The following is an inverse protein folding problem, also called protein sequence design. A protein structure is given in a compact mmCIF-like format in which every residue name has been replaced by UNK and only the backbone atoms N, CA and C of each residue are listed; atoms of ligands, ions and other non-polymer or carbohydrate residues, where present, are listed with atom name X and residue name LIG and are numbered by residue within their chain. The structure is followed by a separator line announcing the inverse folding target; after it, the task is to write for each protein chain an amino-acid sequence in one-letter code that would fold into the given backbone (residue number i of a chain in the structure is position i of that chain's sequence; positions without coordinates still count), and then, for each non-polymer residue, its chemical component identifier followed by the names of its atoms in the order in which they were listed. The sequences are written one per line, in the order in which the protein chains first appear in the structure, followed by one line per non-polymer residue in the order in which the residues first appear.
data_IF_974612726995
#
_entry.id   IF_974612726995
#
_cell.length_a   1.000
_cell.length_b   1.000
_cell.length_c   1.000
_cell.angle_alpha   90.00
_cell.angle_beta   90.00
_cell.angle_gamma   90.00
#
_symmetry.space_group_name_H-M   'P 1'
#
loop_
_entity.id
_entity.type
_entity.pdbx_description
1 polymer ?
#
# COMPACT_ATOMS: atom_id res chain seq x y z
N UNK A 1 45.02 -22.35 0.66
CA UNK A 1 44.92 -21.39 1.89
C UNK A 1 44.72 -19.98 1.52
N UNK A 2 43.86 -19.69 0.47
CA UNK A 2 43.52 -18.58 0.14
C UNK A 2 43.04 -17.73 1.02
N UNK A 3 43.30 -16.36 1.74
CA UNK A 3 42.67 -15.37 2.27
C UNK A 3 41.62 -14.87 1.39
N UNK A 4 39.96 -15.36 1.70
CA UNK A 4 39.28 -14.74 1.49
C UNK A 4 39.15 -12.95 1.99
N UNK A 5 39.31 -12.36 1.49
CA UNK A 5 39.14 -10.63 1.17
C UNK A 5 37.93 -10.36 1.65
N UNK A 6 37.91 -9.79 2.77
CA UNK A 6 36.84 -8.43 3.25
C UNK A 6 35.24 -8.87 2.73
N UNK A 7 34.77 -9.10 4.15
CA UNK A 7 33.45 -8.78 3.87
C UNK A 7 32.71 -7.94 2.95
N UNK A 8 31.95 -7.97 2.23
CA UNK A 8 30.52 -7.39 1.35
C UNK A 8 29.87 -6.73 2.71
N UNK A 9 30.05 -5.24 3.14
CA UNK A 9 28.57 -4.99 4.08
C UNK A 9 27.43 -5.09 3.58
N UNK A 10 26.57 -6.44 4.57
CA UNK A 10 25.51 -6.39 4.14
C UNK A 10 24.74 -5.16 3.78
N UNK A 11 24.22 -5.11 2.99
CA UNK A 11 23.44 -3.83 2.54
C UNK A 11 22.52 -3.33 2.98
N UNK A 12 22.66 -2.28 3.65
CA UNK A 12 22.13 -1.66 5.12
C UNK A 12 20.51 -0.95 4.71
N UNK A 13 19.48 -1.35 4.56
CA UNK A 13 18.67 -1.26 3.87
C UNK A 13 18.07 0.73 5.78
N UNK A 14 17.64 1.39 5.29
CA UNK A 14 17.41 2.46 6.09
C UNK A 14 16.05 2.19 7.03
N UNK A 15 16.07 3.28 7.61
CA UNK A 15 14.70 3.21 9.23
C UNK A 15 13.43 3.10 8.38
N UNK A 16 13.58 4.47 7.53
CA UNK A 16 11.95 4.26 6.39
C UNK A 16 11.63 3.12 5.15
N UNK A 17 12.94 2.15 4.99
CA UNK A 17 12.44 1.23 4.04
C UNK A 17 12.60 -0.45 5.14
N UNK A 18 13.06 0.00 6.20
CA UNK A 18 12.54 -1.52 7.26
C UNK A 18 11.01 -1.07 7.87
N UNK A 19 10.75 0.27 7.89
CA UNK A 19 9.53 0.60 8.44
C UNK A 19 8.33 0.23 7.44
N UNK A 20 8.83 0.46 6.19
CA UNK A 20 7.46 0.10 5.06
C UNK A 20 7.72 -1.46 5.01
N UNK A 21 8.78 -2.34 4.91
CA UNK A 21 8.74 -3.66 4.86
C UNK A 21 7.89 -4.00 5.98
N UNK A 22 8.03 -4.33 7.09
CA UNK A 22 7.55 -4.08 8.66
C UNK A 22 5.63 -3.84 8.11
N UNK A 23 5.16 -3.22 7.04
CA UNK A 23 4.31 -2.63 7.22
C UNK A 23 3.41 -3.37 5.87
N UNK A 24 4.55 -4.35 5.59
CA UNK A 24 4.08 -5.29 3.86
C UNK A 24 3.11 -6.84 4.56
N UNK A 25 2.44 -6.57 4.04
CA UNK A 25 1.63 -8.13 4.90
C UNK A 25 2.24 -9.03 3.24
N UNK A 26 3.24 -9.85 3.73
CA UNK A 26 3.87 -10.57 3.01
C UNK A 26 2.90 -11.74 1.94
N UNK A 27 1.75 -12.09 2.58
CA UNK A 27 0.57 -12.75 2.29
C UNK A 27 0.17 -11.80 0.79
N UNK A 28 -0.86 -11.28 1.08
CA UNK A 28 -1.28 -10.20 0.31
C UNK A 28 -0.82 -9.40 -0.44
N UNK A 29 0.49 -8.73 -0.18
CA UNK A 29 1.05 -8.02 -0.94
C UNK A 29 1.06 -6.73 -0.85
N UNK A 30 0.54 -6.31 0.26
CA UNK A 30 -0.50 -5.46 0.47
C UNK A 30 0.18 -4.24 1.97
N UNK A 31 0.36 -3.03 1.97
CA UNK A 31 0.86 -2.80 3.27
C UNK A 31 -0.37 -2.77 4.21
N UNK A 32 -0.19 -3.13 5.50
CA UNK A 32 -1.39 -2.89 6.58
C UNK A 32 -1.88 -1.74 6.76
N UNK A 33 -3.14 -1.77 6.59
CA UNK A 33 -3.83 -0.10 7.10
C UNK A 33 -3.74 0.60 8.27
N UNK A 34 -3.01 1.36 7.95
CA UNK A 34 -2.33 2.31 9.42
C UNK A 34 -3.38 3.82 9.14
N UNK A 35 -3.32 4.47 10.14
CA UNK A 35 -4.23 5.42 9.55
C UNK A 35 -3.68 7.05 9.35
N UNK A 36 -3.76 7.23 8.37
CA UNK A 36 -2.80 7.91 7.18
C UNK A 36 -2.03 9.02 8.19
N UNK A 37 -2.01 9.53 8.81
CA UNK A 37 -1.48 10.84 9.70
C UNK A 37 -0.09 9.90 10.57
N UNK A 38 -0.83 8.95 11.36
CA UNK A 38 0.13 8.07 12.25
C UNK A 38 1.22 7.67 11.55
N UNK A 39 0.89 6.87 10.13
CA UNK A 39 2.11 6.53 9.09
C UNK A 39 2.63 7.57 8.93
N UNK A 40 1.86 8.59 8.20
CA UNK A 40 2.92 9.94 7.95
C UNK A 40 3.65 10.29 9.19
N UNK A 41 3.52 10.26 10.11
CA UNK A 41 4.40 11.10 11.24
C UNK A 41 5.79 9.55 11.45
N UNK A 42 5.25 8.44 11.28
CA UNK A 42 6.19 7.54 11.59
C UNK A 42 6.98 7.48 10.09
N UNK A 43 6.66 7.36 9.17
CA UNK A 43 7.87 7.67 8.43
C UNK A 43 8.69 9.13 8.13
N UNK A 44 8.29 10.16 8.87
CA UNK A 44 9.03 10.91 8.98
C UNK A 44 10.03 11.16 10.08
N UNK A 45 9.32 10.28 11.03
CA UNK A 45 9.69 10.62 12.42
C UNK A 45 11.31 9.05 11.93
N UNK A 46 11.08 7.89 10.91
CA UNK A 46 11.67 6.68 10.60
C UNK A 46 12.82 7.83 10.05
N UNK A 47 12.73 8.94 9.15
CA UNK A 47 13.92 9.49 8.45
C UNK A 47 14.43 10.61 8.91
N UNK A 48 14.06 11.29 10.39
CA UNK A 48 15.29 12.08 11.07
C UNK A 48 15.92 10.79 12.33
N UNK A 49 15.27 9.81 12.64
CA UNK A 49 15.54 8.65 13.19
C UNK A 49 17.32 8.02 12.23
N UNK A 50 16.95 7.94 11.28
CA UNK A 50 17.86 7.67 10.10
C UNK A 50 19.22 8.47 10.00
N UNK A 51 18.42 10.42 10.21
CA UNK A 51 19.62 11.13 10.21
C UNK A 51 20.46 10.98 11.46
N UNK A 52 19.34 10.66 12.87
CA UNK A 52 20.21 10.94 13.51
C UNK A 52 21.54 9.82 14.05
N UNK A 53 21.06 8.90 13.58
CA UNK A 53 22.07 7.45 13.40
C UNK A 53 23.09 7.73 12.71
N UNK A 54 22.55 8.30 11.27
CA UNK A 54 24.44 8.59 10.54
C UNK A 54 25.02 10.11 11.30
N UNK A 55 24.52 10.89 12.49
CA UNK A 55 25.40 12.11 12.85
C UNK A 55 24.93 12.85 12.03
N UNK A 56 24.06 13.35 11.46
CA UNK A 56 23.70 14.64 10.90
C UNK A 56 22.83 15.54 11.37
N UNK A 57 21.89 14.62 12.27
CA UNK A 57 21.29 15.46 13.12
C UNK A 57 21.62 14.89 15.01
N UNK A 58 21.14 16.07 15.99
CA UNK A 58 21.24 15.24 17.36
C UNK A 58 19.76 15.86 17.69
N UNK A 59 19.21 15.18 18.72
CA UNK A 59 17.61 15.57 19.24
C UNK A 59 17.39 15.31 20.20
N UNK A 60 17.25 15.98 21.34
CA UNK A 60 16.78 16.05 22.53
C UNK A 60 15.15 16.61 22.69
N UNK A 61 14.87 16.60 24.34
CA UNK A 61 13.27 16.60 24.03
C UNK A 61 12.79 18.06 23.85
N UNK A 62 13.17 18.99 23.63
CA UNK A 62 12.81 20.45 22.99
C UNK A 62 13.83 21.03 22.64
N UNK A 63 14.43 20.47 21.40
CA UNK A 63 15.44 20.60 20.19
C UNK A 63 16.30 19.48 19.64
N UNK A 64 15.34 19.87 18.08
CA UNK A 64 16.65 19.71 17.38
C UNK A 64 17.61 20.23 16.71
N UNK A 65 19.45 19.87 16.65
CA UNK A 65 20.18 20.74 16.34
C UNK A 65 20.84 19.70 15.34
N UNK A 66 21.02 20.48 13.93
CA UNK A 66 21.65 20.31 12.92
C UNK A 66 23.27 20.46 12.93
N UNK A 67 23.92 19.11 12.57
CA UNK A 67 25.28 18.70 12.88
C UNK A 67 26.07 18.69 11.90
N UNK A 68 25.64 18.21 10.82
CA UNK A 68 26.12 18.09 9.13
C UNK A 68 24.91 18.38 8.09
N UNK A 69 24.94 19.28 7.06
CA UNK A 69 24.07 19.41 5.77
C UNK A 69 24.38 19.05 4.96
N UNK A 70 25.84 17.71 4.86
CA UNK A 70 26.32 17.47 3.60
C UNK A 70 24.74 16.26 3.51
N UNK A 71 24.52 16.11 2.03
CA UNK A 71 23.28 15.39 1.48
C UNK A 71 23.81 13.43 1.89
N UNK A 72 23.11 13.12 2.44
CA UNK A 72 23.17 11.41 2.07
C UNK A 72 23.26 10.68 1.31
N UNK A 73 22.40 10.89 0.24
CA UNK A 73 22.51 10.20 -0.90
C UNK A 73 21.38 9.52 -0.60
N UNK A 74 20.95 9.46 0.38
CA UNK A 74 19.18 8.70 0.47
C UNK A 74 18.50 9.47 0.12
N UNK A 75 17.77 9.14 -1.22
CA UNK A 75 16.87 10.67 -1.59
C UNK A 75 15.38 10.72 -0.70
N UNK A 76 15.29 9.33 0.35
CA UNK A 76 14.00 10.00 1.41
C UNK A 76 14.25 10.80 2.65
N UNK A 77 15.73 11.18 2.47
CA UNK A 77 16.67 11.65 3.61
C UNK A 77 16.74 13.11 3.41
N UNK A 78 17.21 13.36 2.34
CA UNK A 78 17.92 14.45 1.72
C UNK A 78 16.76 15.58 1.77
N UNK A 79 15.84 15.30 1.28
CA UNK A 79 14.73 16.31 1.61
C UNK A 79 14.33 16.83 2.84
N UNK A 80 14.24 15.83 4.38
CA UNK A 80 13.91 16.28 5.42
C UNK A 80 15.09 17.13 5.93
N UNK A 81 16.40 16.67 5.99
CA UNK A 81 17.93 17.45 5.94
C UNK A 81 17.99 18.75 4.83
N UNK A 82 17.19 18.88 4.03
CA UNK A 82 17.22 20.15 3.21
C UNK A 82 16.61 21.01 3.80
N UNK A 83 15.09 20.48 4.07
CA UNK A 83 13.89 21.53 5.09
C UNK A 83 14.53 22.13 6.34
N UNK A 84 15.70 21.05 6.89
CA UNK A 84 15.80 21.51 8.46
C UNK A 84 17.06 22.55 8.25
N UNK A 85 17.81 22.69 7.03
CA UNK A 85 18.87 23.13 6.89
C UNK A 85 18.64 24.51 6.41
N UNK A 86 17.24 24.72 5.73
CA UNK A 86 16.74 25.90 5.37
C UNK A 86 16.01 26.81 6.28
N UNK A 87 15.71 26.24 7.63
CA UNK A 87 15.53 27.05 8.49
C UNK A 87 15.86 27.36 9.34
N UNK A 88 16.36 28.60 9.78
CA UNK A 88 17.02 29.31 11.05
C UNK A 88 16.83 29.17 12.10
N UNK A 89 15.45 28.94 12.64
CA UNK A 89 14.78 28.64 13.88
C UNK A 89 14.74 27.44 14.21
N UNK A 90 15.40 27.30 15.94
CA UNK A 90 14.98 25.97 16.42
C UNK A 90 14.02 25.38 16.91
N UNK A 91 13.54 24.35 16.28
CA UNK A 91 12.85 23.55 16.36
C UNK A 91 12.77 21.69 17.10
N UNK A 92 11.86 21.31 17.71
CA UNK A 92 12.05 20.08 17.74
C UNK A 92 11.66 19.00 17.24
N UNK A 93 12.04 17.79 17.62
CA UNK A 93 11.73 16.79 16.78
C UNK A 93 9.92 16.63 16.45
N UNK A 94 9.15 16.93 17.66
CA UNK A 94 7.87 16.52 17.09
C UNK A 94 7.71 17.97 16.22
N UNK A 95 7.68 19.09 15.85
CA UNK A 95 7.27 20.10 14.79
C UNK A 95 7.69 19.76 13.42
N UNK A 96 8.78 18.78 13.21
CA UNK A 96 9.57 18.38 12.20
C UNK A 96 8.25 17.57 11.81
N UNK A 97 8.40 16.47 12.65
CA UNK A 97 7.10 15.52 12.50
C UNK A 97 6.17 16.09 11.43
N UNK A 98 5.21 17.30 12.34
CA UNK A 98 4.25 17.30 12.34
C UNK A 98 4.33 18.37 10.47
N UNK A 99 5.14 19.15 10.36
CA UNK A 99 5.40 20.09 9.37
C UNK A 99 5.86 19.22 8.10
N UNK A 100 6.63 17.81 8.16
CA UNK A 100 6.87 17.36 6.87
C UNK A 100 5.84 15.94 6.98
N UNK A 101 5.04 16.04 7.85
CA UNK A 101 4.01 14.86 7.25
C UNK A 101 2.58 14.90 6.48
N UNK A 102 2.75 15.79 5.91
CA UNK A 102 1.36 16.36 4.57
C UNK A 102 2.48 15.84 3.37
N UNK A 103 3.61 15.56 3.15
CA UNK A 103 4.25 15.42 2.38
C UNK A 103 5.18 13.84 2.42
N UNK A 104 4.76 12.41 3.32
CA UNK A 104 5.30 11.59 3.85
C UNK A 104 4.60 10.66 2.80
N UNK A 105 4.14 10.70 1.90
CA UNK A 105 3.95 10.25 0.05
C UNK A 105 4.47 10.05 -0.32
N UNK A 106 5.50 10.51 -0.56
CA UNK A 106 6.91 11.31 -1.16
C UNK A 106 7.89 9.95 -1.03
N UNK A 107 7.79 10.33 0.26
CA UNK A 107 9.16 9.04 1.18
C UNK A 107 8.48 8.46 0.67
N UNK A 108 7.47 8.00 1.40
CA UNK A 108 7.39 6.56 0.77
C UNK A 108 7.22 5.76 -0.26
N UNK A 109 6.74 6.43 -1.07
CA UNK A 109 7.23 6.05 -2.79
C UNK A 109 8.71 6.36 -3.12
N UNK A 110 9.58 6.78 -2.68
CA UNK A 110 10.89 6.74 -2.77
C UNK A 110 11.38 5.38 -2.09
N UNK A 111 11.05 5.55 -1.19
CA UNK A 111 11.65 4.31 -0.25
C UNK A 111 10.84 2.97 -1.21
N UNK A 112 9.78 3.03 -1.65
CA UNK A 112 9.66 1.66 -2.31
C UNK A 112 10.11 1.39 -3.32
N UNK A 113 10.91 2.62 -4.23
CA UNK A 113 11.37 2.73 -5.62
C UNK A 113 12.63 1.66 -5.63
N UNK A 114 13.29 2.70 -3.87
CA UNK A 114 14.66 2.24 -3.63
C UNK A 114 14.90 0.82 -2.97
N UNK A 115 13.65 0.43 -2.54
CA UNK A 115 13.55 -1.22 -2.08
C UNK A 115 13.20 -1.99 -3.40
N UNK A 116 12.57 -1.67 -4.87
CA UNK A 116 12.77 -1.99 -6.07
C UNK A 116 14.28 -2.33 -6.50
N UNK A 117 14.55 -1.04 -6.75
CA UNK A 117 16.07 -1.17 -7.09
C UNK A 117 17.26 -2.47 -6.51
N UNK A 118 16.72 -2.58 -5.35
CA UNK A 118 17.72 -3.05 -4.50
C UNK A 118 17.05 -5.16 -4.96
N UNK A 119 15.94 -5.02 -5.49
CA UNK A 119 15.67 -6.21 -5.78
C UNK A 119 14.88 -6.95 -5.00
N UNK A 120 14.70 -5.76 -3.58
CA UNK A 120 13.94 -6.51 -2.51
C UNK A 120 12.37 -6.76 -2.37
N UNK A 121 11.93 -5.47 -3.37
CA UNK A 121 10.23 -5.55 -3.70
C UNK A 121 10.17 -5.68 -5.25
N UNK A 122 9.43 -6.38 -5.44
CA UNK A 122 8.52 -6.75 -7.37
C UNK A 122 7.29 -5.26 -6.79
N UNK A 123 7.18 -4.42 -7.93
CA UNK A 123 5.47 -3.99 -7.85
C UNK A 123 5.08 -4.30 -9.27
N UNK A 124 3.58 -4.76 -8.76
CA UNK A 124 2.86 -5.49 -9.99
C UNK A 124 1.29 -4.00 -9.69
N UNK A 125 1.21 -4.28 -11.14
CA UNK A 125 0.01 -3.71 -11.36
C UNK A 125 -1.14 -3.46 -10.45
N UNK A 126 -1.70 -2.45 -9.91
CA UNK A 126 -2.78 -2.55 -8.73
C UNK A 126 -1.97 -1.98 -7.74
N UNK A 127 -0.82 -1.12 -7.72
CA UNK A 127 -0.67 -0.67 -6.27
C UNK A 127 0.06 -1.97 -5.21
N UNK A 128 0.73 -2.92 -5.79
CA UNK A 128 1.16 -3.71 -4.59
C UNK A 128 2.52 -4.33 -4.92
N UNK A 129 3.20 -4.95 -3.78
CA UNK A 129 4.14 -5.46 -4.03
C UNK A 129 4.84 -6.99 -3.28
N UNK A 130 5.47 -7.26 -4.25
CA UNK A 130 6.29 -9.10 -3.50
C UNK A 130 7.14 -8.52 -3.15
N UNK A 131 7.81 -9.78 -2.17
CA UNK A 131 9.33 -9.72 -1.62
C UNK A 131 9.60 -10.87 -2.66
N UNK A 132 10.50 -10.78 -2.81
CA UNK A 132 12.23 -11.26 -3.92
C UNK A 132 12.93 -12.02 -2.92
N UNK A 133 12.27 -13.49 -2.64
CA UNK A 133 13.07 -14.43 -2.09
C UNK A 133 14.44 -14.80 -2.29
N UNK A 134 15.22 -14.10 -3.35
CA UNK A 134 16.50 -14.51 -3.57
C UNK A 134 17.34 -13.16 -3.12
N UNK A 135 16.90 -11.74 -2.82
CA UNK A 135 17.80 -10.79 -2.72
C UNK A 135 18.43 -11.02 -1.11
N UNK A 136 18.18 -11.52 -0.13
CA UNK A 136 18.70 -11.50 1.61
C UNK A 136 19.71 -12.75 1.41
N UNK A 137 21.04 -13.00 0.66
CA UNK A 137 21.65 -14.06 2.00
C UNK A 137 21.87 -13.73 2.54
N UNK A 138 21.43 -13.84 4.11
CA UNK A 138 22.66 -13.69 5.24
C UNK A 138 23.20 -15.35 5.24
N UNK A 139 24.89 -14.70 5.26
CA UNK A 139 25.69 -15.85 5.53
C UNK A 139 25.78 -15.63 7.76
N UNK A 140 24.97 -15.29 8.37
CA UNK A 140 24.67 -15.14 9.57
C UNK A 140 24.07 -16.34 10.41
N UNK A 141 22.79 -16.63 9.82
CA UNK A 141 22.35 -17.67 10.75
C UNK A 141 22.41 -18.69 9.66
N UNK A 142 22.96 -19.82 9.99
CA UNK A 142 23.66 -21.14 9.12
C UNK A 142 22.32 -21.97 8.89
N UNK A 143 21.14 -21.29 8.45
CA UNK A 143 19.75 -21.73 8.02
C UNK A 143 20.20 -21.45 6.25
N UNK A 144 19.88 -23.03 5.71
CA UNK A 144 19.99 -23.31 4.04
C UNK A 144 18.92 -22.04 3.51
N UNK A 145 18.05 -21.82 4.19
CA UNK A 145 16.83 -21.24 3.65
C UNK A 145 16.53 -19.69 3.25
N UNK A 146 16.21 -19.59 1.88
CA UNK A 146 16.33 -18.07 1.00
C UNK A 146 15.13 -17.24 2.19
N UNK A 147 15.74 -16.16 3.23
CA UNK A 147 15.18 -15.31 4.02
C UNK A 147 14.64 -14.25 3.23
N UNK A 148 13.51 -14.06 3.64
CA UNK A 148 13.51 -12.59 2.76
C UNK A 148 13.47 -11.27 3.38
N UNK A 149 14.11 -10.01 3.12
CA UNK A 149 14.09 -8.93 4.17
C UNK A 149 13.71 -8.46 5.05
N UNK A 150 12.21 -8.53 4.80
CA UNK A 150 11.34 -7.97 5.80
C UNK A 150 11.14 -9.50 6.69
N UNK A 151 11.37 -10.65 6.89
CA UNK A 151 11.85 -11.66 7.55
C UNK A 151 13.02 -11.64 7.92
N UNK A 152 14.37 -10.74 8.10
CA UNK A 152 14.97 -10.87 8.61
C UNK A 152 15.06 -9.62 9.82
N UNK A 153 14.50 -8.50 9.10
CA UNK A 153 13.73 -7.25 9.85
C UNK A 153 12.77 -7.98 11.34
N UNK A 154 11.76 -8.63 11.23
CA UNK A 154 10.81 -9.51 11.38
C UNK A 154 11.72 -10.42 12.45
N UNK A 155 12.67 -11.03 12.42
CA UNK A 155 13.13 -12.20 13.06
C UNK A 155 14.06 -11.22 14.24
N UNK A 156 14.47 -10.16 13.57
CA UNK A 156 15.18 -9.25 14.97
C UNK A 156 14.62 -8.78 15.80
N UNK A 157 13.88 -7.99 15.50
CA UNK A 157 12.55 -7.43 16.46
C UNK A 157 11.77 -8.59 17.09
N UNK A 158 11.47 -9.66 16.82
CA UNK A 158 10.76 -10.36 17.56
C UNK A 158 11.91 -11.19 18.60
N UNK A 159 13.29 -11.75 18.43
CA UNK A 159 14.07 -11.68 20.01
C UNK A 159 14.31 -10.43 20.91
N UNK A 160 14.12 -9.33 20.46
CA UNK A 160 14.01 -8.16 20.99
C UNK A 160 12.68 -8.38 22.23
N UNK A 161 11.81 -8.54 21.40
CA UNK A 161 10.51 -8.86 22.23
C UNK A 161 9.53 -9.99 22.98
N UNK A 162 10.23 -11.13 22.33
CA UNK A 162 10.40 -12.42 23.29
C UNK A 162 11.30 -12.99 23.64
N UNK A 163 12.41 -12.58 23.40
CA UNK A 163 13.68 -13.34 24.03
C UNK A 163 14.27 -12.78 25.27
N UNK A 164 14.05 -10.94 25.17
CA UNK A 164 13.72 -10.66 26.23
C UNK A 164 15.56 -9.93 25.88
N UNK A 165 16.12 -10.08 24.26
CA UNK A 165 17.28 -9.74 24.15
C UNK A 165 17.61 -7.81 24.12
N UNK A 166 18.45 -7.71 24.34
CA UNK A 166 19.10 -6.16 24.59
C UNK A 166 18.90 -5.56 22.83
N UNK A 167 18.27 -4.18 22.95
CA UNK A 167 18.03 -4.17 21.67
C UNK A 167 18.63 -3.05 21.23
N UNK A 168 19.33 -3.20 19.68
CA UNK A 168 20.20 -2.33 19.04
C UNK A 168 19.07 -0.85 19.40
N UNK A 169 19.54 -0.05 19.04
CA UNK A 169 19.23 1.34 18.74
C UNK A 169 18.46 1.51 17.91
N UNK A 170 18.31 0.99 16.93
CA UNK A 170 17.56 1.01 15.00
C UNK A 170 16.44 0.09 15.93
N UNK A 171 16.15 -0.78 16.22
CA UNK A 171 15.58 -1.92 16.90
C UNK A 171 14.54 -1.05 17.74
N UNK A 172 15.30 -1.05 18.78
CA UNK A 172 14.16 0.02 20.07
C UNK A 172 13.56 1.42 18.95
N UNK A 173 13.90 2.32 18.15
CA UNK A 173 13.10 3.16 17.15
C UNK A 173 12.41 2.29 16.15
N UNK A 174 12.45 0.94 15.52
CA UNK A 174 11.79 0.63 15.32
C UNK A 174 10.28 -0.43 15.54
N UNK A 175 10.83 -0.51 17.15
CA UNK A 175 9.53 -1.07 17.90
C UNK A 175 9.01 0.09 17.46
N UNK A 176 9.07 1.46 18.78
CA UNK A 176 8.23 2.59 18.64
C UNK A 176 8.00 3.02 17.33
N UNK A 177 8.14 3.20 16.40
CA UNK A 177 7.44 3.30 15.24
C UNK A 177 6.25 2.55 15.27
N UNK A 178 6.38 1.26 15.05
CA UNK A 178 5.84 0.25 14.65
C UNK A 178 4.38 0.11 15.44
N UNK A 179 4.80 0.15 17.10
CA UNK A 179 3.87 0.82 18.30
C UNK A 179 2.63 1.75 18.03
N UNK A 180 3.34 3.18 17.80
CA UNK A 180 2.52 4.23 17.56
C UNK A 180 1.41 4.24 16.10
N UNK A 181 2.64 2.89 14.79
CA UNK A 181 1.30 2.81 14.15
C UNK A 181 -0.21 2.36 14.32
N UNK A 182 0.20 1.20 15.69
CA UNK A 182 -0.96 0.01 16.09
C UNK A 182 -1.21 -0.78 15.10
N UNK A 183 -0.04 -0.93 14.87
CA UNK A 183 -0.03 -2.82 13.67
C UNK A 183 1.65 -3.50 14.30
N UNK A 184 1.97 -3.45 15.49
CA UNK A 184 2.74 -4.27 16.06
C UNK A 184 2.17 -5.35 16.32
N UNK A 185 0.96 -4.89 17.23
CA UNK A 185 0.23 -6.50 17.58
C UNK A 185 0.00 -7.22 16.77
N UNK A 186 -0.43 -7.12 15.32
CA UNK A 186 -0.85 -7.67 14.16
C UNK A 186 0.00 -8.03 13.28
N UNK A 187 1.31 -7.84 13.32
CA UNK A 187 2.74 -8.26 13.01
C UNK A 187 3.09 -9.92 13.80
N UNK A 188 3.20 -9.75 14.94
CA UNK A 188 3.96 -10.44 16.30
C UNK A 188 2.43 -11.22 16.51
N UNK A 189 1.10 -11.00 17.00
CA UNK A 189 0.62 -11.65 17.25
C UNK A 189 0.52 -11.74 18.70
N UNK A 190 0.95 -10.31 19.25
CA UNK A 190 1.04 -10.20 20.98
C UNK A 190 0.14 -10.47 21.96
N UNK A 191 0.51 -11.16 22.48
CA UNK A 191 -0.08 -11.86 23.49
C UNK A 191 0.18 -10.55 25.08
N UNK A 192 -0.85 -10.60 25.89
CA UNK A 192 -1.02 -9.42 26.62
C UNK A 192 0.28 -9.14 27.44
N UNK A 193 0.65 -10.47 27.42
CA UNK A 193 2.53 -10.13 28.27
C UNK A 193 3.67 -9.40 27.51
N UNK A 194 3.75 -9.42 26.57
CA UNK A 194 4.68 -8.68 25.39
C UNK A 194 4.16 -7.34 25.27
N UNK A 195 3.01 -6.80 25.92
CA UNK A 195 2.44 -4.96 26.12
C UNK A 195 3.84 -4.54 26.97
N UNK A 196 3.93 -4.83 27.64
CA UNK A 196 5.30 -4.27 28.97
C UNK A 196 6.34 -4.92 28.01
N UNK A 197 7.03 -5.45 27.36
CA UNK A 197 8.06 -5.29 26.97
C UNK A 197 8.23 -4.04 25.99
N UNK A 198 6.98 -4.52 25.10
CA UNK A 198 7.26 -3.19 23.99
C UNK A 198 6.93 -1.90 24.40
N UNK A 199 6.42 -2.20 25.50
CA UNK A 199 6.30 -0.32 26.27
C UNK A 199 7.45 -0.09 27.06
N UNK A 200 7.97 -0.85 27.53
CA UNK A 200 9.32 -0.82 27.84
C UNK A 200 10.71 -0.05 26.78
N UNK A 201 10.79 -1.16 25.97
CA UNK A 201 11.97 -1.42 24.75
C UNK A 201 11.21 0.12 23.69
N UNK A 202 9.83 0.80 23.63
CA UNK A 202 9.66 1.86 22.97
C UNK A 202 10.14 3.51 23.96
N UNK A 203 10.34 3.10 24.95
CA UNK A 203 10.22 4.19 26.36
C UNK A 203 11.99 4.02 25.64
N UNK A 204 12.62 3.91 25.34
CA UNK A 204 14.67 3.96 25.63
C UNK A 204 14.31 4.79 24.19
N UNK A 205 13.59 4.99 23.29
CA UNK A 205 13.98 5.61 22.55
C UNK A 205 13.54 7.56 22.32
N UNK A 206 14.22 8.51 22.58
CA UNK A 206 13.40 9.82 22.16
C UNK A 206 12.74 9.80 20.93
N UNK A 207 12.84 10.17 20.17
CA UNK A 207 12.53 10.06 18.47
C UNK A 207 10.85 9.23 18.93
N UNK A 208 10.92 8.54 19.67
CA UNK A 208 9.60 7.11 19.31
C UNK A 208 8.63 7.90 20.42
N UNK A 209 9.09 9.00 21.28
CA UNK A 209 8.19 9.76 22.08
C UNK A 209 7.95 11.20 21.32
N UNK A 210 8.89 11.84 20.60
CA UNK A 210 7.97 12.84 20.27
C UNK A 210 7.17 12.48 19.02
N UNK A 211 6.96 11.29 18.26
CA UNK A 211 6.65 10.62 17.20
C UNK A 211 5.13 10.51 17.96
N UNK A 212 5.04 9.53 19.25
CA UNK A 212 3.86 9.45 20.01
C UNK A 212 3.06 10.60 20.15
N UNK A 213 3.87 11.36 20.51
CA UNK A 213 3.51 13.17 20.92
C UNK A 213 2.66 13.85 19.45
N UNK A 214 3.63 13.72 18.17
CA UNK A 214 2.87 14.08 16.97
C UNK A 214 1.43 13.40 16.75
N UNK A 215 1.33 12.12 17.31
CA UNK A 215 0.36 11.40 16.94
C UNK A 215 -0.74 11.83 17.90
N UNK A 216 -0.42 12.03 19.07
CA UNK A 216 -1.42 12.03 20.12
C UNK A 216 -1.97 13.79 20.23
N UNK A 217 -1.22 13.98 20.30
CA UNK A 217 -1.01 15.97 20.48
C UNK A 217 -1.80 16.85 19.22
N UNK A 218 -1.28 16.51 18.11
CA UNK A 218 -2.11 16.67 16.76
C UNK A 218 -1.52 17.75 16.72
N UNK A 219 -0.93 18.96 17.51
CA UNK A 219 -0.92 20.63 17.12
C UNK A 219 -1.41 21.16 16.52
N UNK A 220 -1.04 20.75 15.03
CA UNK A 220 -1.78 21.03 13.69
C UNK A 220 -3.02 20.96 13.33
N UNK A 221 -4.27 20.67 13.74
CA UNK A 221 -5.38 20.61 13.30
C UNK A 221 -6.24 21.48 14.67
N UNK A 222 -6.87 22.59 13.86
CA UNK A 222 -8.13 22.51 12.54
C UNK A 222 -7.28 23.39 11.46
N UNK A 223 -5.98 23.63 11.63
CA UNK A 223 -5.81 24.70 10.58
C UNK A 223 -5.43 24.17 8.80
N UNK A 224 -4.49 22.79 8.92
CA UNK A 224 -4.27 22.07 8.19
C UNK A 224 -5.04 21.37 7.64
N UNK A 225 -6.18 20.68 8.38
CA UNK A 225 -7.45 19.95 8.01
C UNK A 225 -8.46 20.26 7.08
N UNK A 226 -8.67 21.58 7.06
CA UNK A 226 -9.33 22.47 6.24
C UNK A 226 -9.51 21.97 4.75
N UNK A 227 -8.92 21.46 4.16
CA UNK A 227 -8.74 21.35 2.72
C UNK A 227 -9.06 20.31 1.71
N UNK A 228 -10.30 18.85 2.57
CA UNK A 228 -10.13 18.03 1.64
C UNK A 228 -11.39 18.03 1.41
N UNK A 229 -12.67 18.07 2.28
CA UNK A 229 -14.01 17.29 1.93
C UNK A 229 -14.72 19.14 1.82
N UNK A 230 -14.39 19.88 1.34
CA UNK A 230 -15.33 21.03 1.48
C UNK A 230 -15.50 21.74 -0.15
N UNK A 231 -14.85 21.02 -0.68
CA UNK A 231 -14.71 21.43 -2.46
C UNK A 231 -15.80 21.12 -3.13
N UNK A 232 -17.20 21.73 -3.56
CA UNK A 232 -18.30 20.69 -4.30
C UNK A 232 -17.97 20.51 -5.25
N UNK A 233 -18.61 19.45 -5.46
CA UNK A 233 -18.08 18.65 -6.94
C UNK A 233 -18.96 19.64 -8.13
N UNK A 234 -18.09 20.29 -9.21
CA UNK A 234 -18.60 20.83 -10.20
C UNK A 234 -19.42 20.36 -11.07
N UNK A 235 -20.83 21.22 -11.09
CA UNK A 235 -22.00 20.60 -11.73
C UNK A 235 -21.17 21.18 -13.72
N UNK A 236 -21.14 19.64 -14.32
CA UNK A 236 -21.17 20.62 -16.06
C UNK A 236 -22.37 21.28 -16.62
N UNK A 237 -21.70 22.12 -17.13
CA UNK A 237 -23.49 22.68 -17.52
C UNK A 237 -24.15 22.18 -18.81
N UNK A 238 -25.05 21.46 -19.18
CA UNK A 238 -25.62 20.84 -19.92
C UNK A 238 -25.56 21.51 -21.73
N UNK A 239 -25.69 22.64 -21.59
CA UNK A 239 -25.95 23.51 -22.71
C UNK A 239 -24.77 23.56 -23.00
N UNK A 240 -23.74 23.51 -22.73
CA UNK A 240 -22.08 23.88 -23.12
C UNK A 240 -21.57 22.02 -23.28
N UNK A 241 -22.04 21.31 -22.80
CA UNK A 241 -21.89 19.93 -23.26
C UNK A 241 -22.37 19.47 -24.61
N UNK A 242 -23.55 19.94 -24.73
CA UNK A 242 -24.00 19.80 -26.45
C UNK A 242 -23.47 20.69 -27.30
N UNK A 243 -23.09 21.74 -27.04
CA UNK A 243 -22.36 23.17 -28.01
C UNK A 243 -20.85 22.41 -28.26
N UNK A 244 -19.74 20.95 -27.39
CA UNK A 244 -19.03 20.56 -26.94
C UNK A 244 -18.04 19.88 -28.46
N UNK A 245 -17.34 20.42 -29.17
CA UNK A 245 -16.77 19.93 -30.45
C UNK A 245 -16.94 18.71 -30.37
N UNK A 246 -16.38 17.93 -29.38
CA UNK A 246 -16.34 16.49 -29.30
C UNK A 246 -17.38 15.40 -29.35
N UNK A 247 -18.75 15.93 -28.93
CA UNK A 247 -19.79 15.30 -28.84
C UNK A 247 -20.63 15.19 -30.45
N UNK A 248 -20.26 16.46 -31.37
CA UNK A 248 -20.55 16.08 -32.98
C UNK A 248 -19.84 15.14 -33.14
N UNK A 249 -18.60 14.88 -33.04
CA UNK A 249 -17.61 13.67 -33.74
C UNK A 249 -17.93 12.94 -32.78
N UNK A 250 -18.71 12.26 -32.26
CA UNK A 250 -18.50 11.08 -31.50
C UNK A 250 -17.33 10.53 -30.42
N UNK A 251 -16.34 11.48 -30.42
CA UNK A 251 -15.00 11.36 -29.54
C UNK A 251 -15.11 11.11 -28.19
N UNK A 252 -15.85 10.11 -27.60
CA UNK A 252 -15.26 10.12 -26.06
C UNK A 252 -14.11 10.54 -25.61
N UNK A 253 -13.92 9.80 -25.78
CA UNK A 253 -12.34 10.08 -24.97
C UNK A 253 -11.59 11.58 -24.91
N UNK A 254 -11.97 12.19 -26.31
CA UNK A 254 -11.92 13.51 -26.05
C UNK A 254 -12.45 14.34 -25.57
N UNK A 255 -13.80 13.95 -25.45
CA UNK A 255 -14.96 15.04 -24.46
C UNK A 255 -14.38 14.89 -23.27
N UNK A 256 -14.42 13.28 -23.00
CA UNK A 256 -14.09 13.53 -21.04
C UNK A 256 -12.20 14.18 -21.19
N UNK A 257 -11.86 14.28 -21.54
CA UNK A 257 -10.53 15.01 -21.41
C UNK A 257 -10.70 16.48 -21.63
N UNK A 258 -11.77 17.37 -22.49
CA UNK A 258 -11.40 18.62 -22.69
C UNK A 258 -12.72 18.85 -21.71
N UNK A 259 -13.40 17.95 -20.60
CA UNK A 259 -14.39 18.23 -19.42
C UNK A 259 -13.49 18.12 -18.33
N UNK A 260 -12.13 17.32 -17.91
CA UNK A 260 -11.42 17.11 -17.04
C UNK A 260 -10.73 18.08 -17.05
N UNK A 261 -10.34 18.96 -17.94
CA UNK A 261 -9.31 20.34 -17.90
C UNK A 261 -10.27 21.30 -17.75
N UNK A 262 -11.60 21.48 -17.82
CA UNK A 262 -12.31 22.70 -17.84
C UNK A 262 -12.88 22.61 -16.40
N UNK A 263 -13.17 21.15 -15.62
CA UNK A 263 -13.89 21.11 -14.25
C UNK A 263 -13.08 20.35 -13.24
N UNK A 264 -12.17 19.85 -13.76
CA UNK A 264 -10.89 19.11 -12.75
C UNK A 264 -11.15 17.67 -12.67
N UNK A 265 -10.50 16.81 -12.00
CA UNK A 265 -10.75 15.53 -12.33
C UNK A 265 -12.06 14.59 -11.81
N UNK A 266 -12.86 15.83 -11.00
CA UNK A 266 -13.80 14.85 -10.36
C UNK A 266 -15.02 16.35 -10.65
N UNK A 267 -16.25 15.09 -11.39
CA UNK A 267 -17.21 16.42 -12.04
C UNK A 267 -18.74 15.54 -12.29
N UNK A 268 -19.92 16.36 -11.79
CA UNK A 268 -21.38 16.08 -11.90
C UNK A 268 -21.62 16.08 -13.94
N UNK A 269 -22.39 15.10 -13.99
CA UNK A 269 -23.49 15.41 -15.37
C UNK A 269 -24.40 15.20 -14.59
N UNK A 270 -25.62 15.61 -14.72
CA UNK A 270 -27.26 15.91 -14.49
C UNK A 270 -28.22 16.19 -15.70
N UNK A 271 -28.36 14.91 -16.00
CA UNK A 271 -28.98 14.97 -17.36
C UNK A 271 -30.64 15.13 -17.20
N UNK A 272 -31.37 15.77 -17.75
CA UNK A 272 -32.68 16.15 -17.62
C UNK A 272 -33.29 14.64 -17.36
N UNK A 273 -34.20 14.31 -16.50
CA UNK A 273 -34.59 12.60 -16.33
C UNK A 273 -33.77 11.28 -15.83
N UNK A 274 -32.91 11.67 -15.43
CA UNK A 274 -31.75 11.26 -15.28
C UNK A 274 -31.04 11.56 -13.73
N UNK A 275 -30.56 10.15 -13.32
CA UNK A 275 -29.76 10.77 -11.67
C UNK A 275 -28.38 11.10 -12.30
N UNK A 276 -28.23 12.24 -11.10
CA UNK A 276 -26.86 12.80 -11.54
C UNK A 276 -25.71 11.77 -11.28
N UNK A 277 -25.02 11.33 -12.07
CA UNK A 277 -23.53 10.63 -12.15
C UNK A 277 -22.17 11.80 -11.88
N UNK A 278 -21.62 11.15 -11.28
CA UNK A 278 -20.28 11.69 -10.92
C UNK A 278 -19.08 11.02 -11.65
N UNK A 279 -18.62 11.99 -12.24
CA UNK A 279 -17.43 11.20 -12.93
C UNK A 279 -15.71 11.67 -12.28
N UNK A 280 -15.17 10.46 -12.28
CA UNK A 280 -14.05 10.46 -11.81
C UNK A 280 -12.92 9.88 -12.94
N UNK A 281 -12.20 11.32 -13.47
CA UNK A 281 -11.34 11.53 -14.53
C UNK A 281 -10.11 12.00 -14.53
N UNK A 282 -9.07 11.83 -15.58
CA UNK A 282 -7.32 12.58 -15.65
C UNK A 282 -6.18 11.16 -14.66
N UNK A 283 -5.15 11.45 -14.98
CA UNK A 283 -4.74 10.74 -13.68
C UNK A 283 -4.68 10.56 -12.44
N UNK A 284 -4.91 11.71 -11.91
CA UNK A 284 -5.49 12.05 -10.70
C UNK A 284 -6.93 10.45 -9.91
N UNK A 285 -7.86 10.60 -10.63
CA UNK A 285 -8.86 9.33 -11.17
C UNK A 285 -7.92 8.36 -11.47
N UNK A 286 -7.36 7.72 -11.83
CA UNK A 286 -6.34 6.48 -12.12
C UNK A 286 -5.44 6.84 -10.82
N UNK A 287 -4.70 7.36 -10.90
CA UNK A 287 -3.81 6.98 -8.93
C UNK A 287 -4.60 6.69 -7.39
N UNK A 288 -5.77 7.89 -7.94
CA UNK A 288 -6.87 7.25 -6.87
C UNK A 288 -7.48 5.91 -6.76
N UNK A 289 -7.87 5.55 -8.25
CA UNK A 289 -8.30 3.93 -8.21
C UNK A 289 -7.21 3.31 -7.97
N UNK A 290 -5.86 3.50 -8.25
CA UNK A 290 -5.22 2.33 -7.96
C UNK A 290 -5.13 2.39 -6.59
N UNK A 291 -3.92 3.38 -5.73
CA UNK A 291 -4.06 3.74 -4.35
C UNK A 291 -4.83 3.24 -3.25
N UNK A 292 -6.65 3.76 -3.72
CA UNK A 292 -7.62 3.97 -2.71
C UNK A 292 -8.49 3.08 -3.34
N UNK A 293 -8.36 2.11 -4.73
CA UNK A 293 -9.78 1.73 -5.34
C UNK A 293 -9.83 0.52 -4.47
N UNK A 294 -8.94 -0.45 -3.16
CA UNK A 294 -9.15 -1.76 -2.27
C UNK A 294 -10.33 -0.52 -0.94
N UNK A 295 -9.88 0.99 -0.96
CA UNK A 295 -10.92 0.99 -0.05
C UNK A 295 -12.62 1.51 0.04
N UNK A 296 -12.46 1.93 -1.66
CA UNK A 296 -13.58 2.92 -1.83
C UNK A 296 -14.15 1.79 -3.42
N UNK A 297 -13.69 0.85 -4.20
CA UNK A 297 -13.84 0.13 -5.50
C UNK A 297 -13.69 -1.03 -5.02
N UNK A 298 -14.68 -1.89 -4.13
CA UNK A 298 -14.92 -3.30 -3.56
C UNK A 298 -15.93 -3.83 -4.75
N UNK A 299 -15.72 -5.08 -5.40
CA UNK A 299 -16.76 -6.04 -5.97
C UNK A 299 -17.08 -6.90 -5.29
N UNK A 300 -16.99 -7.29 -3.95
CA UNK A 300 -17.23 -8.32 -3.20
C UNK A 300 -18.69 -8.51 -2.62
N UNK A 301 -18.89 -6.22 -1.92
CA UNK A 301 -20.18 -6.55 -1.72
C UNK A 301 -21.55 -6.98 -3.19
N UNK A 302 -21.05 -6.48 -4.39
CA UNK A 302 -21.86 -6.58 -5.84
C UNK A 302 -22.32 -7.95 -5.73
N UNK A 303 -21.12 -8.63 -5.66
CA UNK A 303 -21.22 -10.15 -6.26
C UNK A 303 -20.94 -10.88 -5.06
N UNK A 304 -21.72 -10.71 -4.15
CA UNK A 304 -21.54 -11.72 -3.05
C UNK A 304 -23.20 -12.70 -3.57
N UNK A 305 -24.19 -11.96 -4.03
CA UNK A 305 -25.61 -12.60 -4.44
C UNK A 305 -25.18 -13.29 -5.49
N UNK A 306 -24.51 -13.23 -6.33
CA UNK A 306 -23.75 -14.34 -7.32
C UNK A 306 -23.38 -15.82 -6.55
N UNK A 307 -22.27 -15.55 -6.31
CA UNK A 307 -21.52 -16.50 -5.62
C UNK A 307 -22.43 -17.77 -4.59
N UNK A 308 -23.33 -17.02 -4.01
CA UNK A 308 -24.78 -17.42 -3.03
C UNK A 308 -25.19 -18.25 -4.25
N UNK A 309 -25.75 -17.59 -5.02
CA UNK A 309 -26.40 -18.35 -6.21
C UNK A 309 -25.95 -19.52 -7.33
N UNK A 310 -24.89 -19.37 -7.65
CA UNK A 310 -23.66 -20.11 -7.78
C UNK A 310 -23.62 -21.83 -7.10
N UNK A 311 -23.62 -21.36 -5.72
CA UNK A 311 -23.50 -22.53 -4.45
C UNK A 311 -21.59 -22.22 -4.74
N UNK A 312 -20.66 -21.37 -5.13
CA UNK A 312 -19.69 -20.90 -5.21
C UNK A 312 -18.83 -20.09 -4.18
N UNK A 313 -17.66 -20.08 -3.38
CA UNK A 313 -17.00 -19.14 -2.61
C UNK A 313 -15.93 -19.19 -3.28
N UNK A 314 -15.52 -17.75 -3.39
CA UNK A 314 -14.33 -17.11 -3.83
C UNK A 314 -13.78 -17.01 -5.50
N UNK A 315 -14.83 -16.78 -5.97
CA UNK A 315 -15.37 -16.53 -7.68
C UNK A 315 -14.31 -15.83 -7.87
N UNK A 316 -13.27 -15.71 -9.02
CA UNK A 316 -12.16 -14.89 -9.18
C UNK A 316 -12.93 -13.20 -9.31
N UNK A 317 -14.35 -12.83 -9.69
CA UNK A 317 -14.53 -11.21 -10.16
C UNK A 317 -15.03 -11.21 -8.82
N UNK A 318 -15.36 -11.84 -7.48
CA UNK A 318 -15.81 -11.31 -6.22
C UNK A 318 -14.56 -11.07 -5.62
N UNK A 319 -13.49 -11.57 -5.97
CA UNK A 319 -12.51 -11.70 -5.31
C UNK A 319 -11.95 -10.43 -5.32
N UNK A 320 -11.47 -8.92 -4.32
CA UNK A 320 -10.78 -7.97 -4.56
C UNK A 320 -9.15 -8.25 -4.38
N UNK A 321 -8.20 -7.44 -4.98
CA UNK A 321 -7.02 -7.20 -4.45
C UNK A 321 -6.35 -8.35 -4.62
N UNK A 322 -6.04 -8.80 -3.38
CA UNK A 322 -4.49 -9.60 -3.59
C UNK A 322 -4.96 -11.02 -3.92
N UNK A 323 -6.11 -11.70 -3.30
CA UNK A 323 -6.69 -13.11 -3.47
C UNK A 323 -7.17 -12.82 -5.05
N UNK A 324 -8.06 -11.92 -5.78
CA UNK A 324 -7.84 -12.06 -6.85
C UNK A 324 -6.74 -11.88 -7.62
N UNK A 325 -5.69 -11.30 -7.36
CA UNK A 325 -4.44 -11.55 -8.07
C UNK A 325 -3.35 -12.98 -7.99
N UNK A 326 -3.80 -13.49 -6.87
CA UNK A 326 -3.15 -14.65 -6.68
C UNK A 326 -4.12 -15.89 -6.90
N UNK A 327 -5.23 -15.56 -7.05
CA UNK A 327 -6.39 -16.57 -7.66
C UNK A 327 -5.72 -16.68 -9.39
N UNK A 328 -5.88 -15.40 -10.02
CA UNK A 328 -5.80 -15.32 -11.21
C UNK A 328 -4.35 -15.55 -11.94
N UNK A 329 -3.42 -15.49 -10.86
CA UNK A 329 -1.89 -15.93 -11.14
C UNK A 329 -1.92 -18.10 -10.82
N UNK A 330 -2.57 -18.54 -10.20
CA UNK A 330 -2.95 -19.74 -9.51
C UNK A 330 -3.35 -20.18 -11.11
N UNK A 331 -4.69 -19.71 -11.38
CA UNK A 331 -5.17 -20.23 -12.44
C UNK A 331 -4.49 -19.89 -13.95
N UNK A 332 -3.85 -19.22 -13.96
CA UNK A 332 -3.51 -19.00 -15.07
C UNK A 332 -3.07 -19.55 -16.14
N UNK A 333 -1.83 -20.85 -15.25
CA UNK A 333 -1.68 -21.87 -16.30
C UNK A 333 -2.99 -22.73 -16.97
N UNK A 334 -3.86 -22.57 -15.74
CA UNK A 334 -4.91 -24.17 -16.26
C UNK A 334 -6.13 -23.22 -17.06
N UNK A 335 -6.15 -21.61 -17.26
CA UNK A 335 -6.70 -21.07 -18.43
C UNK A 335 -5.67 -20.48 -19.58
N UNK A 336 -4.84 -20.92 -19.71
CA UNK A 336 -3.74 -20.98 -20.89
C UNK A 336 -4.36 -21.15 -21.96
N UNK A 337 -4.14 -20.64 -23.51
CA UNK A 337 -4.94 -20.49 -24.53
C UNK A 337 -4.87 -22.40 -24.60
N UNK A 338 -3.88 -22.95 -24.88
CA UNK A 338 -3.10 -24.21 -24.95
C UNK A 338 -4.32 -25.47 -24.33
N UNK A 339 -4.69 -25.13 -23.28
CA UNK A 339 -5.39 -25.59 -21.74
C UNK A 339 -6.71 -25.53 -22.69
N UNK A 340 -7.12 -24.36 -22.83
CA UNK A 340 -8.29 -24.22 -23.10
C UNK A 340 -8.89 -25.02 -24.56
N UNK A 341 -7.52 -24.90 -25.64
CA UNK A 341 -8.42 -25.71 -26.78
C UNK A 341 -8.25 -26.88 -26.61
N UNK A 342 -7.72 -27.68 -25.94
CA UNK A 342 -7.54 -28.88 -25.19
C UNK A 342 -8.60 -29.55 -25.03
N UNK A 343 -9.40 -28.48 -24.25
CA UNK A 343 -10.65 -29.17 -23.60
C UNK A 343 -11.93 -28.49 -24.63
N UNK A 344 -11.55 -27.50 -25.73
CA UNK A 344 -12.86 -27.63 -26.43
C UNK A 344 -13.54 -28.70 -26.82
N UNK A 345 -12.98 -29.96 -27.21
CA UNK A 345 -13.72 -30.87 -27.68
C UNK A 345 -15.10 -31.35 -26.94
N UNK A 346 -14.22 -31.43 -25.48
CA UNK A 346 -15.25 -32.11 -24.54
C UNK A 346 -16.25 -31.00 -24.11
N UNK A 347 -15.79 -29.87 -23.91
CA UNK A 347 -16.98 -28.94 -23.86
C UNK A 347 -18.07 -29.33 -24.93
N UNK A 348 -17.70 -29.01 -26.21
CA UNK A 348 -18.70 -29.37 -27.16
C UNK A 348 -19.24 -30.57 -27.29
N UNK A 349 -18.98 -31.46 -26.82
CA UNK A 349 -19.64 -32.76 -26.32
C UNK A 349 -20.42 -32.90 -25.51
N UNK A 350 -20.19 -32.00 -24.25
CA UNK A 350 -21.15 -32.00 -23.02
C UNK A 350 -22.56 -30.81 -23.27
N UNK A 351 -21.80 -30.07 -23.70
CA UNK A 351 -23.18 -29.01 -24.09
C UNK A 351 -23.95 -29.51 -25.54
N UNK A 352 -23.54 -30.23 -26.56
CA UNK A 352 -24.67 -31.14 -26.97
C UNK A 352 -25.24 -31.97 -26.52
N UNK A 353 -25.02 -33.03 -25.58
CA UNK A 353 -25.72 -34.19 -25.07
C UNK A 353 -26.53 -33.15 -24.16
N UNK A 354 -26.22 -32.26 -23.65
CA UNK A 354 -26.77 -30.95 -22.62
C UNK A 354 -28.00 -31.12 -23.49
N UNK A 355 -27.71 -30.28 -24.59
CA UNK A 355 -28.79 -29.45 -25.82
C UNK A 355 -29.96 -29.92 -26.65
N UNK A 356 -29.25 -31.65 -26.60
CA UNK A 356 -30.31 -32.78 -27.11
C UNK A 356 -31.22 -32.92 -26.18
N UNK A 357 -31.64 -32.70 -25.05
CA UNK A 357 -32.08 -32.83 -24.04
C UNK A 357 -33.62 -32.12 -24.38
N UNK A 358 -33.70 -31.29 -24.90
CA UNK A 358 -34.14 -29.59 -24.80
C UNK A 358 -35.26 -29.73 -25.71
N UNK A 359 -36.87 -29.67 -25.57
CA UNK A 359 -37.52 -29.29 -26.11
C UNK A 359 -37.99 -28.00 -26.51
N UNK A 360 -39.08 -27.86 -27.53
CA UNK A 360 -39.10 -26.43 -28.12
C UNK A 360 -40.32 -26.17 -27.23
N UNK A 361 -40.56 -24.95 -26.23
CA UNK A 361 -41.27 -24.51 -24.96
C UNK A 361 -40.97 -24.71 -23.56
N UNK A 362 -40.13 -25.67 -23.46
CA UNK A 362 -39.29 -25.91 -21.88
C UNK A 362 -39.44 -24.63 -21.38
N UNK A 363 -39.50 -24.21 -20.16
CA UNK A 363 -39.28 -23.10 -19.09
C UNK A 363 -38.27 -24.15 -18.30
N UNK A 364 -36.95 -23.49 -18.19
CA UNK A 364 -36.03 -24.22 -17.55
C UNK A 364 -35.64 -22.75 -16.69
N UNK A 365 -35.38 -22.87 -15.50
CA UNK A 365 -34.61 -21.61 -14.38
C UNK A 365 -33.59 -21.46 -14.73
N UNK A 366 -33.82 -20.14 -15.04
CA UNK A 366 -32.17 -19.43 -15.46
C UNK A 366 -30.94 -20.02 -13.97
N UNK A 367 -31.22 -20.24 -13.15
CA UNK A 367 -30.92 -20.63 -11.87
C UNK A 367 -29.83 -21.99 -12.55
N UNK A 368 -30.83 -22.86 -12.36
CA UNK A 368 -30.29 -24.41 -13.02
C UNK A 368 -29.67 -24.59 -13.70
N UNK A 369 -29.81 -23.88 -15.35
CA UNK A 369 -28.82 -23.73 -16.04
C UNK A 369 -27.94 -23.14 -16.30
N UNK A 370 -27.11 -22.08 -15.26
CA UNK A 370 -26.39 -21.34 -14.85
C UNK A 370 -25.18 -22.50 -13.98
N UNK A 371 -25.89 -23.17 -13.11
CA UNK A 371 -25.10 -24.66 -12.45
C UNK A 371 -24.84 -25.60 -13.18
N UNK A 372 -25.23 -25.30 -14.18
CA UNK A 372 -25.01 -26.59 -15.54
C UNK A 372 -23.88 -26.17 -16.02
N UNK A 373 -23.87 -25.04 -16.60
CA UNK A 373 -22.55 -24.50 -17.12
C UNK A 373 -21.22 -24.44 -16.22
N UNK A 374 -21.22 -23.73 -15.19
CA UNK A 374 -20.14 -23.89 -13.76
C UNK A 374 -19.50 -25.40 -13.51
N UNK A 375 -20.45 -26.26 -13.48
CA UNK A 375 -20.30 -27.40 -13.15
C UNK A 375 -19.64 -28.68 -13.97
N UNK A 376 -20.03 -28.23 -15.10
CA UNK A 376 -19.15 -29.14 -16.42
C UNK A 376 -18.08 -28.65 -16.83
#
# INVERSE_FOLDING_TARGET
MTLRTADAPAQQMTLPQELVLMLLNEESGYFRRVRGWNLNCAMVGAGLAELSLMGNIDTDMNSLQLLDSTPTGHAALDPILEAIAEDPAQHDAQYWVEVLAPRADTFIDVALDRLAEMDILQHHEGEFWTLNHSAWQSDQFGDTGAITAAGFVRSRIARVIFEDEIPDPRDAILISLLNTCDVLRFIFELEPQADERVQFVSNLDLLGRSISDAVSLNLTSPLVRQSALTRTIPKVNLLKLLFNPHVRTGNIPALFASLAEQYGPVFQLAPPFQQPTIFLTGLEANRCAQREGRRFLTSTKYLNELEEEYGAHGIIPSLDSSDHFRMRKAMQPGLSRARLESQLGELYRLMRTHLAEWNVGDAMPARSMSRLMTNA
#
